data_IF_419266270616
#
_entry.id   IF_419266270616
#
_cell.length_a   1.000
_cell.length_b   1.000
_cell.length_c   1.000
_cell.angle_alpha   90.00
_cell.angle_beta   90.00
_cell.angle_gamma   90.00
#
_symmetry.space_group_name_H-M   'P 1'
#
loop_
_entity.id
_entity.type
_entity.pdbx_description
1 polymer ?
#
# COMPACT_ATOMS: atom_id res chain seq x y z
N UNK A 1 17.88 -26.78 -36.51
CA UNK A 1 16.89 -25.81 -36.00
C UNK A 1 16.16 -26.13 -34.62
N UNK A 2 16.02 -27.38 -34.35
CA UNK A 2 15.59 -27.39 -33.19
C UNK A 2 16.30 -27.43 -32.04
N UNK A 3 17.15 -27.92 -32.12
CA UNK A 3 18.35 -27.58 -31.17
C UNK A 3 18.57 -25.81 -30.55
N UNK A 4 18.32 -24.86 -31.16
CA UNK A 4 18.33 -23.74 -30.83
C UNK A 4 17.30 -23.01 -29.87
N UNK A 5 16.00 -23.34 -30.57
CA UNK A 5 15.03 -23.01 -29.66
C UNK A 5 14.86 -23.94 -28.10
N UNK A 6 15.08 -25.05 -28.09
CA UNK A 6 15.34 -25.56 -26.57
C UNK A 6 15.96 -25.24 -25.40
N UNK A 7 17.40 -24.45 -26.03
CA UNK A 7 17.94 -23.57 -25.60
C UNK A 7 16.85 -22.19 -25.04
N UNK A 8 16.80 -21.54 -25.98
CA UNK A 8 16.39 -20.49 -25.28
C UNK A 8 14.70 -20.49 -24.48
N UNK A 9 14.29 -21.32 -24.67
CA UNK A 9 12.95 -22.11 -23.99
C UNK A 9 13.53 -22.28 -22.52
N UNK A 10 14.62 -23.34 -22.02
CA UNK A 10 15.52 -23.08 -20.93
C UNK A 10 15.47 -22.18 -20.68
N UNK A 11 16.61 -20.92 -20.93
CA UNK A 11 17.00 -20.07 -20.79
C UNK A 11 15.20 -18.83 -20.12
N UNK A 12 14.32 -19.21 -21.06
CA UNK A 12 12.98 -18.43 -20.67
C UNK A 12 12.60 -19.05 -19.53
N UNK A 13 12.46 -20.07 -18.89
CA UNK A 13 11.58 -21.10 -18.01
C UNK A 13 12.78 -20.76 -16.50
N UNK A 14 14.43 -20.41 -16.95
CA UNK A 14 15.00 -19.72 -15.65
C UNK A 14 14.49 -18.73 -15.74
N UNK A 15 14.62 -17.48 -16.37
CA UNK A 15 14.09 -16.15 -16.15
C UNK A 15 12.67 -16.32 -15.44
N UNK A 16 11.74 -17.15 -15.63
CA UNK A 16 10.71 -16.80 -14.92
C UNK A 16 10.67 -17.15 -13.36
N UNK A 17 11.72 -18.19 -13.44
CA UNK A 17 12.17 -18.68 -12.18
C UNK A 17 12.49 -17.75 -10.74
N UNK A 18 13.72 -17.12 -11.47
CA UNK A 18 14.08 -16.28 -10.80
C UNK A 18 13.70 -14.59 -10.42
N UNK A 19 12.31 -14.30 -11.41
CA UNK A 19 11.27 -13.63 -11.28
C UNK A 19 10.24 -14.09 -9.85
N UNK A 20 10.00 -14.98 -10.11
CA UNK A 20 9.10 -15.91 -9.07
C UNK A 20 9.70 -15.95 -7.92
N UNK A 21 10.90 -16.14 -7.62
CA UNK A 21 11.42 -16.58 -6.27
C UNK A 21 12.16 -14.68 -6.04
N UNK A 22 12.03 -13.98 -6.78
CA UNK A 22 12.04 -12.79 -5.93
C UNK A 22 10.93 -12.08 -5.14
N UNK A 23 9.43 -12.52 -6.13
CA UNK A 23 8.80 -11.75 -5.50
C UNK A 23 7.86 -12.95 -4.35
N UNK A 24 8.20 -14.13 -4.39
CA UNK A 24 8.16 -14.04 -2.99
C UNK A 24 8.96 -14.11 -1.65
N UNK A 25 10.11 -13.63 -1.81
CA UNK A 25 10.86 -13.10 -0.97
C UNK A 25 10.75 -12.03 -0.28
N UNK A 26 9.84 -10.93 -0.88
CA UNK A 26 9.75 -9.07 -0.39
C UNK A 26 8.23 -10.11 0.29
N UNK A 27 7.62 -10.63 -0.11
CA UNK A 27 5.98 -11.04 0.26
C UNK A 27 5.99 -11.41 1.85
N UNK A 28 7.22 -12.38 1.76
CA UNK A 28 7.08 -13.34 3.36
C UNK A 28 8.10 -12.25 4.39
N UNK A 29 9.18 -11.59 3.63
CA UNK A 29 9.84 -10.08 4.10
C UNK A 29 8.81 -9.03 4.86
N UNK A 30 7.36 -8.75 4.28
CA UNK A 30 6.56 -8.19 4.36
C UNK A 30 5.12 -8.69 5.66
N UNK A 31 5.03 -10.19 5.08
CA UNK A 31 4.32 -10.86 6.20
C UNK A 31 4.83 -11.29 7.44
N UNK A 32 6.23 -11.30 7.68
CA UNK A 32 6.91 -11.18 8.86
C UNK A 32 7.51 -10.11 9.65
N UNK A 33 7.40 -8.72 8.93
CA UNK A 33 7.23 -7.73 9.80
C UNK A 33 5.91 -7.15 9.68
N UNK A 34 4.87 -7.66 9.80
CA UNK A 34 3.65 -7.72 10.17
C UNK A 34 3.48 -8.12 11.61
N UNK A 35 4.36 -9.21 12.22
CA UNK A 35 4.33 -9.44 13.15
C UNK A 35 3.10 -10.18 13.68
N UNK A 36 2.32 -10.11 14.88
CA UNK A 36 0.70 -10.51 15.48
C UNK A 36 0.16 -9.82 14.57
N UNK A 37 -0.25 -9.26 13.42
CA UNK A 37 -1.07 -8.79 12.50
C UNK A 37 -1.08 -9.22 11.33
N UNK A 38 0.16 -10.21 11.14
CA UNK A 38 0.30 -11.07 9.99
C UNK A 38 -0.89 -12.16 9.26
N UNK A 39 -1.60 -12.53 10.11
CA UNK A 39 -3.15 -13.26 10.27
C UNK A 39 -3.53 -12.20 9.36
N UNK A 40 -3.72 -10.93 9.91
CA UNK A 40 -4.70 -10.47 8.95
C UNK A 40 -4.25 -9.85 7.48
N UNK A 41 -3.12 -9.57 7.16
CA UNK A 41 -2.64 -9.96 5.79
C UNK A 41 -2.37 -11.08 5.18
N UNK A 42 -2.63 -12.18 5.81
CA UNK A 42 -3.22 -13.75 5.46
C UNK A 42 -4.37 -14.03 4.73
N UNK A 43 -5.16 -13.66 5.78
CA UNK A 43 -6.64 -13.72 5.55
C UNK A 43 -7.06 -12.39 3.60
N UNK A 44 -6.47 -11.87 3.53
CA UNK A 44 -6.58 -10.94 2.43
C UNK A 44 -5.75 -11.87 0.79
N UNK A 45 -4.64 -12.47 1.58
CA UNK A 45 -4.42 -13.64 0.26
C UNK A 45 -5.17 -14.47 0.27
N UNK A 46 -5.50 -15.38 1.33
CA UNK A 46 -6.44 -16.26 1.04
C UNK A 46 -7.65 -16.32 0.65
N UNK A 47 -8.34 -14.64 0.86
CA UNK A 47 -9.65 -14.42 0.27
C UNK A 47 -9.71 -14.47 -1.51
N UNK A 48 -8.19 -13.94 -2.16
CA UNK A 48 -8.05 -13.77 -3.17
C UNK A 48 -6.75 -14.80 -4.13
N UNK A 49 -6.76 -15.82 -3.45
CA UNK A 49 -6.02 -16.81 -3.74
C UNK A 49 -6.16 -17.26 -4.95
N UNK A 50 -7.57 -17.52 -5.69
CA UNK A 50 -7.85 -18.04 -7.06
C UNK A 50 -8.81 -17.04 -7.76
N UNK A 51 -8.17 -15.81 -6.94
CA UNK A 51 -8.86 -14.45 -8.13
C UNK A 51 -7.80 -14.08 -9.37
N UNK A 52 -6.95 -14.57 -9.51
CA UNK A 52 -5.76 -13.83 -10.76
C UNK A 52 -5.53 -12.73 -10.19
N UNK A 53 -5.53 -11.71 -11.08
CA UNK A 53 -5.10 -10.02 -10.93
C UNK A 53 -5.69 -9.41 -9.70
N UNK A 54 -6.15 -9.84 -8.61
CA UNK A 54 -6.63 -9.49 -7.25
C UNK A 54 -5.47 -10.05 -6.53
N UNK A 55 -5.52 -11.16 -6.55
CA UNK A 55 -4.09 -11.77 -5.78
C UNK A 55 -2.98 -10.88 -6.00
N UNK A 56 -2.84 -10.53 -7.23
CA UNK A 56 -1.73 -10.21 -7.57
C UNK A 56 -1.25 -9.09 -6.94
N UNK A 57 -2.45 -8.07 -7.43
CA UNK A 57 -3.07 -7.14 -6.48
C UNK A 57 -2.62 -6.42 -4.95
N UNK A 58 -3.39 -7.93 -4.03
CA UNK A 58 -3.40 -8.13 -2.88
C UNK A 58 -1.44 -8.15 -2.45
N UNK A 59 -1.05 -8.90 -3.30
CA UNK A 59 0.21 -9.05 -3.09
C UNK A 59 1.39 -7.79 -3.25
N UNK A 60 0.61 -7.25 -4.13
CA UNK A 60 1.27 -5.22 -4.36
C UNK A 60 1.10 -4.91 -2.88
N UNK A 61 0.12 -4.85 -2.52
CA UNK A 61 -0.31 -3.84 -1.36
C UNK A 61 0.64 -4.31 -0.19
N UNK A 62 0.21 -5.66 -0.11
CA UNK A 62 1.16 -6.32 1.21
C UNK A 62 2.69 -6.34 1.26
N UNK A 63 3.34 -6.25 0.15
CA UNK A 63 4.77 -6.24 -0.46
C UNK A 63 5.01 -4.50 -0.02
N UNK A 64 4.02 -3.56 -0.84
CA UNK A 64 4.63 -2.22 -0.20
C UNK A 64 4.29 -1.73 0.59
N UNK A 65 3.74 -2.70 1.62
CA UNK A 65 3.09 -1.48 3.20
C UNK A 65 4.03 -1.54 4.33
N UNK A 66 5.67 -2.24 3.92
CA UNK A 66 6.54 -2.14 5.30
C UNK A 66 7.00 -0.24 5.08
N UNK A 67 7.03 0.19 6.11
CA UNK A 67 7.81 1.23 6.14
C UNK A 67 6.86 2.54 5.76
N UNK A 68 5.47 2.05 5.51
CA UNK A 68 3.96 3.18 6.12
C UNK A 68 3.93 2.99 7.44
N UNK A 69 3.92 4.34 7.65
CA UNK A 69 3.50 4.46 9.10
C UNK A 69 2.09 5.81 9.66
N UNK A 70 1.72 5.65 10.64
CA UNK A 70 0.66 6.95 10.83
C UNK A 70 1.32 7.55 12.26
N UNK A 71 1.16 8.49 12.71
CA UNK A 71 1.39 8.87 14.18
C UNK A 71 0.39 8.54 15.39
N UNK A 72 0.92 8.46 16.58
CA UNK A 72 -0.35 7.83 17.04
C UNK A 72 -1.29 9.23 17.68
N UNK A 73 -2.46 8.56 17.75
CA UNK A 73 -3.49 10.06 18.69
C UNK A 73 -2.30 10.88 19.90
N UNK A 74 -2.19 11.92 19.62
CA UNK A 74 -1.91 12.78 21.01
C UNK A 74 -2.85 14.21 20.65
N UNK A 75 -2.51 14.54 22.11
CA UNK A 75 -3.06 15.87 22.61
C UNK A 75 -2.39 16.83 21.41
N UNK A 76 -1.00 16.47 20.86
CA UNK A 76 -0.48 17.91 20.06
C UNK A 76 -1.23 17.33 18.66
N UNK A 77 -1.72 16.37 18.25
CA UNK A 77 -1.67 16.14 16.50
C UNK A 77 -3.74 16.78 16.64
N UNK A 78 -4.70 16.18 17.54
CA UNK A 78 -5.95 16.82 17.89
C UNK A 78 -5.20 18.82 17.65
N UNK A 79 -4.56 19.14 18.33
CA UNK A 79 -4.71 20.70 18.37
C UNK A 79 -4.14 21.18 17.16
N UNK A 80 -2.83 20.43 16.30
CA UNK A 80 -2.34 20.73 14.83
C UNK A 80 -3.86 20.82 13.90
N UNK A 81 -4.66 19.34 14.31
CA UNK A 81 -6.06 19.43 13.01
C UNK A 81 -6.65 20.56 13.29
N UNK A 82 -6.97 21.31 14.83
CA UNK A 82 -7.95 22.10 14.89
C UNK A 82 -7.37 23.69 14.77
N UNK A 83 -5.81 23.22 14.08
CA UNK A 83 -5.08 24.90 13.74
C UNK A 83 -5.52 24.79 12.39
N UNK A 84 -5.14 23.46 11.73
CA UNK A 84 -5.25 23.09 10.36
C UNK A 84 -6.90 23.41 10.20
N UNK A 85 -7.76 23.19 10.69
CA UNK A 85 -9.10 23.49 10.14
C UNK A 85 -9.62 24.96 10.59
N UNK A 86 -8.72 25.80 10.90
CA UNK A 86 -9.25 27.37 11.54
C UNK A 86 -8.37 27.60 9.92
N UNK A 87 -7.48 27.38 9.69
CA UNK A 87 -6.42 27.91 8.34
C UNK A 87 -7.52 27.57 6.88
N UNK A 88 -7.99 27.05 7.05
CA UNK A 88 -8.47 26.56 5.49
C UNK A 88 -10.20 27.34 5.63
N UNK A 89 -10.69 27.47 6.94
CA UNK A 89 -11.76 28.49 6.95
C UNK A 89 -11.39 29.93 6.21
N UNK A 90 -10.30 30.11 7.55
CA UNK A 90 -9.97 31.74 7.11
C UNK A 90 -8.58 32.17 5.84
N UNK A 91 -8.51 31.20 5.46
CA UNK A 91 -7.26 31.50 4.07
C UNK A 91 -6.35 32.16 4.31
N UNK A 92 -6.08 32.28 5.75
CA UNK A 92 -4.86 32.72 6.37
C UNK A 92 -4.46 32.22 7.22
N UNK A 93 -3.05 32.72 7.58
CA UNK A 93 -2.05 31.54 8.65
C UNK A 93 -1.92 32.79 9.74
N UNK A 94 -2.62 32.82 10.66
CA UNK A 94 -2.47 33.96 12.28
C UNK A 94 -1.17 33.65 12.55
N UNK A 95 -0.23 34.72 12.82
CA UNK A 95 0.69 34.83 13.44
C UNK A 95 0.73 34.14 15.04
N UNK A 96 -0.17 33.65 15.75
CA UNK A 96 -0.18 33.02 17.21
C UNK A 96 0.05 31.37 16.93
N UNK A 97 -0.67 31.33 15.56
CA UNK A 97 -0.81 29.33 15.52
C UNK A 97 0.47 29.42 14.37
N UNK A 98 1.35 29.62 13.76
CA UNK A 98 2.33 29.74 13.17
C UNK A 98 3.34 29.41 14.25
N UNK A 99 3.76 30.32 15.47
CA UNK A 99 4.13 30.05 16.75
C UNK A 99 3.73 28.76 17.18
N UNK A 100 2.78 27.92 17.33
CA UNK A 100 2.21 27.01 18.15
C UNK A 100 2.92 25.68 17.14
N UNK A 101 2.66 26.10 15.75
CA UNK A 101 2.93 24.93 14.68
C UNK A 101 4.29 24.85 14.33
N UNK A 102 5.20 25.78 14.84
CA UNK A 102 6.55 25.96 14.65
C UNK A 102 7.26 24.92 16.05
N UNK A 103 6.43 25.02 17.27
CA UNK A 103 7.06 24.54 18.47
C UNK A 103 6.24 23.41 18.53
N UNK A 104 5.56 22.63 17.36
CA UNK A 104 4.88 21.08 17.36
C UNK A 104 6.81 20.03 16.77
N UNK A 105 6.16 19.04 17.65
CA UNK A 105 7.46 18.00 17.35
C UNK A 105 7.02 16.88 17.03
N UNK A 106 7.18 16.21 15.75
CA UNK A 106 6.36 14.57 15.77
C UNK A 106 7.33 13.80 16.73
N UNK A 107 8.62 14.23 16.88
CA UNK A 107 9.91 13.74 17.14
C UNK A 107 9.56 12.48 18.47
N UNK A 108 8.75 13.02 19.64
CA UNK A 108 8.42 12.36 20.58
C UNK A 108 6.88 11.19 20.35
N UNK A 109 6.18 11.39 19.10
CA UNK A 109 4.67 10.77 18.81
C UNK A 109 5.23 9.45 18.29
N UNK A 110 4.71 8.61 18.91
CA UNK A 110 4.80 6.89 18.74
C UNK A 110 4.53 6.69 17.33
N UNK A 111 5.05 5.76 15.97
CA UNK A 111 4.64 5.27 14.94
C UNK A 111 3.96 4.53 15.19
N UNK A 112 2.91 4.05 14.32
CA UNK A 112 2.15 3.12 14.10
C UNK A 112 2.06 2.62 12.88
N UNK A 113 2.62 1.48 12.85
CA UNK A 113 2.74 0.84 11.12
C UNK A 113 1.80 -0.03 10.78
N UNK A 114 1.38 0.50 9.36
CA UNK A 114 -0.34 -0.14 9.06
C UNK A 114 0.30 -1.62 8.69
N UNK A 115 1.32 -2.06 8.60
CA UNK A 115 1.29 -3.58 8.63
C UNK A 115 1.04 -3.95 10.51
N UNK A 116 1.28 -3.35 11.26
CA UNK A 116 0.66 -3.89 12.58
C UNK A 116 -0.64 -3.80 13.08
N UNK A 117 -1.41 -2.97 11.95
CA UNK A 117 -2.70 -2.62 12.82
C UNK A 117 -3.90 -2.45 11.81
N UNK A 118 -3.41 -2.91 10.12
CA UNK A 118 -4.72 -2.75 9.22
C UNK A 118 -5.20 -4.02 9.59
N UNK A 119 -6.43 -4.01 8.72
CA UNK A 119 -7.45 -5.33 9.09
C UNK A 119 -7.74 -5.86 7.31
N UNK A 120 -8.60 -7.10 7.45
CA UNK A 120 -8.08 -7.90 5.96
C UNK A 120 -9.42 -7.48 5.48
N UNK A 121 -10.48 -6.98 5.88
CA UNK A 121 -11.84 -6.35 5.35
C UNK A 121 -11.63 -4.98 4.93
N UNK A 122 -10.49 -3.44 5.18
CA UNK A 122 -10.28 -2.61 4.77
C UNK A 122 -9.52 -3.06 3.65
N UNK A 123 -8.23 -4.08 3.56
CA UNK A 123 -7.55 -4.05 2.08
C UNK A 123 -8.53 -4.82 1.27
N UNK A 124 -9.27 -5.79 1.47
CA UNK A 124 -10.46 -6.51 1.04
C UNK A 124 -11.60 -5.61 0.04
N UNK A 125 -12.25 -4.46 0.68
CA UNK A 125 -12.71 -3.58 0.06
C UNK A 125 -12.22 -2.76 -0.61
N UNK A 126 -10.62 -2.02 -0.49
CA UNK A 126 -10.23 -1.33 -1.16
C UNK A 126 -9.44 -2.05 -2.19
N UNK A 127 -9.66 -3.09 -2.23
CA UNK A 127 -9.11 -3.93 -3.86
C UNK A 127 -10.34 -3.90 -4.53
N UNK A 128 -11.38 -4.43 -4.06
CA UNK A 128 -12.88 -4.51 -5.22
C UNK A 128 -13.32 -2.95 -5.46
N UNK A 129 -13.17 -1.91 -4.78
CA UNK A 129 -13.55 -0.93 -5.01
C UNK A 129 -12.63 -0.15 -6.04
N UNK A 130 -11.14 -0.91 -6.10
CA UNK A 130 -10.27 -0.23 -7.00
C UNK A 130 -10.55 -0.79 -8.10
N UNK A 131 -10.64 -1.84 -8.42
CA UNK A 131 -10.74 -3.04 -9.18
C UNK A 131 -12.36 -2.65 -9.99
N UNK A 132 -13.33 -2.44 -9.24
CA UNK A 132 -14.90 -2.13 -9.95
C UNK A 132 -14.32 -0.33 -10.52
N UNK A 133 -13.59 0.35 -9.98
CA UNK A 133 -13.92 1.88 -10.47
C UNK A 133 -12.53 1.36 -11.88
N UNK A 134 -11.68 0.54 -12.04
CA UNK A 134 -10.81 0.35 -13.45
C UNK A 134 -11.92 -0.04 -14.09
N UNK A 135 -12.44 -1.42 -14.00
CA UNK A 135 -13.40 -1.33 -14.89
C UNK A 135 -14.72 -1.01 -15.27
N UNK A 136 -15.04 0.35 -14.87
CA UNK A 136 -16.27 0.89 -15.58
C UNK A 136 -15.70 2.23 -15.95
N UNK A 137 -14.35 2.44 -15.95
CA UNK A 137 -13.71 3.83 -16.60
C UNK A 137 -13.76 3.37 -18.44
N UNK A 138 -13.58 5.07 -18.77
CA UNK A 138 -13.12 4.86 -20.17
C UNK A 138 -11.72 4.32 -20.29
N UNK A 139 -10.78 5.28 -19.36
CA UNK A 139 -8.98 4.86 -19.38
C UNK A 139 -8.89 3.74 -18.97
N UNK A 140 -9.53 3.04 -18.76
CA UNK A 140 -9.41 1.23 -18.21
C UNK A 140 -8.69 0.80 -19.53
N UNK A 141 -8.78 0.98 -20.54
CA UNK A 141 -7.99 0.50 -21.87
C UNK A 141 -6.76 1.52 -22.15
N UNK A 142 -6.26 2.49 -21.09
CA UNK A 142 -4.78 3.24 -21.58
C UNK A 142 -4.00 2.85 -20.28
N UNK A 143 -4.57 1.97 -19.31
CA UNK A 143 -4.13 1.89 -18.19
C UNK A 143 -3.54 0.22 -18.27
N UNK A 144 -1.95 0.10 -17.94
CA UNK A 144 -1.56 -1.34 -18.01
C UNK A 144 -1.91 -1.47 -16.46
N UNK A 145 -1.66 -3.08 -15.85
CA UNK A 145 -1.59 -3.48 -14.48
C UNK A 145 -1.22 -3.00 -13.53
N UNK A 146 0.65 -2.97 -13.93
CA UNK A 146 1.68 -2.26 -13.33
C UNK A 146 0.80 -0.67 -12.47
N UNK A 147 0.65 0.07 -13.73
CA UNK A 147 -0.26 1.08 -13.33
C UNK A 147 -1.21 1.71 -12.54
N UNK A 148 -1.98 0.53 -12.86
CA UNK A 148 -3.57 -0.05 -12.16
C UNK A 148 -2.54 -0.13 -10.45
N UNK A 149 -2.25 -0.82 -10.37
CA UNK A 149 -1.32 -0.66 -8.90
C UNK A 149 -0.74 -0.08 -8.06
N UNK A 150 0.36 0.91 -9.26
CA UNK A 150 0.52 2.03 -8.68
C UNK A 150 -0.15 3.63 -8.25
N UNK A 151 -0.89 3.80 -9.64
CA UNK A 151 -1.83 4.77 -9.20
C UNK A 151 -3.51 4.66 -8.68
N UNK A 152 -3.94 3.38 -8.85
CA UNK A 152 -5.26 3.24 -8.56
C UNK A 152 -5.51 2.77 -7.08
N UNK A 153 -4.13 1.56 -7.13
CA UNK A 153 -5.09 0.24 -5.91
C UNK A 153 -4.40 1.09 -4.67
N UNK A 154 -3.22 1.61 -4.36
CA UNK A 154 -3.02 2.41 -3.07
C UNK A 154 -3.93 2.68 -2.41
N UNK A 155 -3.88 2.11 -1.21
CA UNK A 155 -5.14 2.44 -0.02
C UNK A 155 -4.53 3.87 0.82
N UNK A 156 -3.59 4.23 0.23
CA UNK A 156 -2.85 5.37 1.23
C UNK A 156 -2.26 6.52 -0.13
N UNK A 157 -2.81 8.26 -0.03
CA UNK A 157 -1.80 8.76 -0.60
C UNK A 157 -0.85 8.90 0.62
N UNK A 158 0.56 9.21 -0.58
CA UNK A 158 1.88 9.43 -0.21
C UNK A 158 1.84 11.14 0.13
#
# INVERSE_FOLDING_TARGET
>A
MLHFNIKIYFYLMILLSIYSCCREKDLKYSLNAAGKNRIELEKVLEHYKDSGPKYDAACFLIKNMPGYYSYAKSSGLDSLRKIQSVIFHKKHFPRDLQDKWSKFSYKSTPKVYDCHVIKAEYLIENIDLAFAAWQKRPWRHSLSFDEFCEWILPYRIG
#
